data_IF_420882928763
#
_entry.id   IF_420882928763
#
_cell.length_a   1.000
_cell.length_b   1.000
_cell.length_c   1.000
_cell.angle_alpha   90.00
_cell.angle_beta   90.00
_cell.angle_gamma   90.00
#
_symmetry.space_group_name_H-M   'P 1'
#
loop_
_entity.id
_entity.type
_entity.pdbx_description
1 polymer ?
#
# COMPACT_ATOMS: atom_id res chain seq x y z
N UNK A 1 32.56 76.04 -28.48
CA UNK A 1 33.70 75.73 -27.98
C UNK A 1 33.82 75.57 -26.65
N UNK A 2 34.63 74.70 -26.04
CA UNK A 2 34.59 73.93 -25.10
C UNK A 2 33.72 74.29 -23.68
N UNK A 3 34.32 72.85 -22.31
CA UNK A 3 34.87 72.33 -21.32
C UNK A 3 34.21 71.59 -19.91
N UNK A 4 34.12 70.77 -20.09
CA UNK A 4 34.83 69.80 -18.37
C UNK A 4 32.98 70.21 -17.61
N UNK A 5 32.81 69.20 -16.47
CA UNK A 5 33.53 68.45 -16.08
C UNK A 5 32.69 67.42 -15.51
N UNK A 6 33.02 65.59 -14.83
CA UNK A 6 32.30 65.58 -13.94
C UNK A 6 32.43 65.59 -12.52
N UNK A 7 31.32 65.80 -12.23
CA UNK A 7 31.04 65.29 -10.59
C UNK A 7 29.86 64.25 -9.86
N UNK A 8 30.53 63.51 -8.95
CA UNK A 8 29.97 63.27 -7.85
C UNK A 8 28.42 62.20 -7.76
N UNK A 9 28.63 60.58 -7.69
CA UNK A 9 28.60 60.10 -6.84
C UNK A 9 28.71 60.12 -5.46
N UNK A 10 27.61 60.62 -4.40
CA UNK A 10 27.15 59.11 -4.04
C UNK A 10 25.65 59.04 -2.96
N UNK A 11 25.35 57.81 -2.75
CA UNK A 11 24.95 57.42 -1.59
C UNK A 11 23.13 57.56 -1.36
N UNK A 12 22.57 56.26 -1.42
CA UNK A 12 20.88 57.00 -1.07
C UNK A 12 20.54 55.09 -1.17
N UNK A 13 21.33 53.74 -0.75
CA UNK A 13 20.67 52.95 -0.28
C UNK A 13 20.20 53.05 1.01
N UNK A 14 18.67 53.51 0.86
CA UNK A 14 17.25 53.77 1.06
C UNK A 14 16.42 53.12 0.61
N UNK A 15 16.21 51.54 0.82
CA UNK A 15 14.76 50.59 0.53
C UNK A 15 15.38 49.47 0.85
N UNK A 16 15.82 48.53 1.37
CA UNK A 16 15.50 46.96 2.09
C UNK A 16 13.88 47.08 2.21
N UNK A 17 13.17 47.23 1.10
CA UNK A 17 11.51 46.93 1.51
C UNK A 17 11.88 45.45 0.92
N UNK A 18 11.40 44.75 2.24
CA UNK A 18 11.18 42.87 1.75
C UNK A 18 9.79 42.84 0.69
N UNK A 19 10.58 42.99 -0.61
CA UNK A 19 9.59 42.53 -1.61
C UNK A 19 10.54 41.10 -2.04
N UNK A 20 9.52 40.28 -1.42
CA UNK A 20 9.95 38.98 -2.06
C UNK A 20 9.47 38.83 -3.43
N UNK A 21 10.04 37.90 -4.51
CA UNK A 21 9.68 38.48 -6.01
C UNK A 21 8.33 37.94 -5.92
N UNK A 22 7.20 38.15 -6.38
CA UNK A 22 5.89 38.11 -7.09
C UNK A 22 6.34 36.37 -7.42
N UNK A 23 7.40 36.19 -8.11
CA UNK A 23 7.64 35.30 -9.15
C UNK A 23 7.86 34.05 -8.20
N UNK A 24 8.05 33.86 -7.17
CA UNK A 24 7.74 33.01 -6.49
C UNK A 24 6.30 32.25 -6.28
N UNK A 25 5.68 33.23 -5.31
CA UNK A 25 4.18 32.97 -4.90
C UNK A 25 3.26 32.62 -6.31
N UNK A 26 3.95 32.54 -7.44
CA UNK A 26 3.03 32.22 -8.61
C UNK A 26 3.55 30.98 -8.83
N UNK A 27 5.01 30.94 -8.71
CA UNK A 27 5.47 29.09 -9.21
C UNK A 27 4.42 28.14 -7.72
N UNK A 28 4.72 29.10 -6.21
CA UNK A 28 3.45 28.06 -5.26
C UNK A 28 2.10 27.67 -5.51
N UNK A 29 1.33 29.06 -6.02
CA UNK A 29 -0.15 29.03 -6.12
C UNK A 29 -0.29 27.45 -7.55
N UNK A 30 1.09 27.28 -8.15
CA UNK A 30 0.69 26.27 -9.34
C UNK A 30 1.09 24.83 -8.70
N UNK A 31 0.07 24.40 -7.35
CA UNK A 31 -0.08 23.36 -7.52
C UNK A 31 -1.22 23.17 -7.97
N UNK A 32 -0.79 22.38 -8.90
CA UNK A 32 -2.18 21.38 -9.87
C UNK A 32 -2.85 20.90 -8.87
N UNK A 33 -3.68 21.03 -8.53
CA UNK A 33 -4.64 20.22 -7.53
C UNK A 33 -5.41 19.75 -9.18
N UNK A 34 -4.80 18.90 -9.51
CA UNK A 34 -5.23 17.57 -10.59
C UNK A 34 -6.77 17.28 -10.74
N UNK A 35 -7.83 18.29 -10.76
CA UNK A 35 -9.08 17.93 -10.21
C UNK A 35 -9.21 16.15 -10.94
N UNK A 36 -9.26 15.73 -9.73
CA UNK A 36 -9.26 14.18 -10.18
C UNK A 36 -10.79 14.02 -10.77
N UNK A 37 -10.02 12.99 -11.46
CA UNK A 37 -10.81 12.99 -13.46
C UNK A 37 -12.32 11.87 -12.65
N UNK A 38 -13.43 12.43 -12.78
CA UNK A 38 -14.71 11.96 -12.70
C UNK A 38 -14.47 10.44 -12.97
N UNK A 39 -13.85 10.20 -13.85
CA UNK A 39 -13.36 8.45 -14.17
C UNK A 39 -13.20 7.64 -13.24
N UNK A 40 -11.75 8.65 -12.63
CA UNK A 40 -11.05 7.80 -11.88
C UNK A 40 -11.59 7.49 -10.67
N UNK A 41 -12.42 8.54 -10.02
CA UNK A 41 -13.56 8.32 -8.96
C UNK A 41 -14.37 6.87 -9.04
N UNK A 42 -15.08 7.07 -9.94
CA UNK A 42 -16.36 6.03 -10.61
C UNK A 42 -15.12 4.94 -10.63
N UNK A 43 -13.71 4.58 -11.13
CA UNK A 43 -13.22 3.42 -11.04
C UNK A 43 -12.80 2.86 -9.92
N UNK A 44 -12.52 3.51 -9.15
CA UNK A 44 -12.27 2.95 -7.76
C UNK A 44 -13.37 2.49 -6.80
N UNK A 45 -14.55 3.38 -6.84
CA UNK A 45 -16.07 3.05 -6.56
C UNK A 45 -16.34 1.50 -7.19
N UNK A 46 -15.89 1.25 -8.51
CA UNK A 46 -16.45 -0.04 -8.65
C UNK A 46 -15.21 -1.02 -8.11
N UNK A 47 -14.44 -0.49 -8.22
CA UNK A 47 -12.95 -1.53 -7.55
C UNK A 47 -13.44 -2.06 -6.37
N UNK A 48 -13.76 -0.90 -5.28
CA UNK A 48 -14.01 -1.43 -4.03
C UNK A 48 -15.44 -2.40 -3.92
N UNK A 49 -16.39 -1.74 -4.34
CA UNK A 49 -17.56 -2.25 -4.63
C UNK A 49 -17.59 -3.79 -4.99
N UNK A 50 -17.00 -4.19 -5.98
CA UNK A 50 -16.44 -5.81 -6.33
C UNK A 50 -15.53 -6.43 -5.15
N UNK A 51 -15.14 -5.56 -4.71
CA UNK A 51 -14.34 -6.42 -3.78
C UNK A 51 -14.54 -6.24 -2.22
N UNK A 52 -15.57 -5.40 -1.86
CA UNK A 52 -16.28 -5.79 -0.77
C UNK A 52 -17.92 -6.83 -1.30
N UNK A 53 -18.07 -6.90 -2.50
CA UNK A 53 -19.10 -7.49 -2.37
C UNK A 53 -18.79 -9.41 -2.68
N UNK A 54 -17.22 -9.26 -3.17
CA UNK A 54 -16.99 -10.81 -3.21
C UNK A 54 -16.22 -11.16 -1.69
N UNK A 55 -15.85 -10.29 -0.92
CA UNK A 55 -15.42 -10.51 0.77
C UNK A 55 -17.20 -10.58 1.13
N UNK A 56 -17.92 -10.16 1.26
CA UNK A 56 -19.21 -10.12 2.07
C UNK A 56 -20.34 -11.69 1.79
N UNK A 57 -19.60 -12.04 -0.25
CA UNK A 57 -19.89 -13.37 -0.76
C UNK A 57 -19.64 -14.39 0.14
N UNK A 58 -17.99 -14.48 0.59
CA UNK A 58 -17.39 -15.31 1.13
C UNK A 58 -17.95 -15.26 2.49
N UNK A 59 -17.92 -14.18 3.08
CA UNK A 59 -18.37 -14.40 4.42
C UNK A 59 -20.00 -15.18 4.94
N UNK A 60 -20.95 -14.39 3.72
CA UNK A 60 -22.22 -15.66 4.03
C UNK A 60 -22.33 -17.08 3.30
N UNK A 61 -21.19 -17.37 2.64
CA UNK A 61 -21.47 -18.60 2.43
C UNK A 61 -20.43 -19.50 3.31
N UNK A 62 -19.72 -18.73 4.14
CA UNK A 62 -19.14 -19.58 5.35
C UNK A 62 -19.70 -19.50 6.52
N UNK A 63 -20.78 -18.56 7.20
CA UNK A 63 -21.95 -18.54 7.64
C UNK A 63 -22.99 -19.96 7.82
N UNK A 64 -23.23 -20.11 6.07
CA UNK A 64 -24.00 -20.78 5.78
C UNK A 64 -23.62 -22.43 5.81
N UNK A 65 -21.93 -22.62 5.65
CA UNK A 65 -21.92 -24.27 5.56
C UNK A 65 -20.28 -24.42 5.77
N UNK A 66 -19.70 -24.86 7.64
CA UNK A 66 -18.12 -24.57 7.79
C UNK A 66 -17.44 -25.14 6.90
N UNK A 67 -17.54 -26.58 5.97
CA UNK A 67 -16.72 -26.81 5.37
C UNK A 67 -16.83 -26.42 4.05
N UNK A 68 -17.57 -25.18 3.11
CA UNK A 68 -17.75 -24.22 2.03
C UNK A 68 -17.02 -23.62 2.37
N UNK A 69 -17.14 -22.78 3.62
CA UNK A 69 -16.31 -21.69 4.00
C UNK A 69 -15.01 -22.13 4.06
N UNK A 70 -14.60 -23.10 4.73
CA UNK A 70 -13.16 -23.35 4.70
C UNK A 70 -12.33 -23.69 3.09
N UNK A 71 -12.88 -24.22 2.62
CA UNK A 71 -12.43 -24.49 1.40
C UNK A 71 -12.43 -23.18 0.70
N UNK A 72 -13.82 -22.15 0.63
CA UNK A 72 -13.34 -20.54 -0.43
C UNK A 72 -12.83 -20.09 0.59
N UNK A 73 -12.65 -19.82 2.15
CA UNK A 73 -11.95 -18.92 2.69
C UNK A 73 -10.33 -20.12 2.54
N UNK A 74 -9.88 -21.06 2.03
CA UNK A 74 -8.54 -21.23 1.49
C UNK A 74 -7.91 -20.99 0.28
N UNK A 75 -9.18 -20.59 -0.58
CA UNK A 75 -8.72 -20.10 -1.90
C UNK A 75 -7.98 -18.64 -1.77
N UNK A 76 -6.58 -18.68 -2.18
CA UNK A 76 -6.17 -17.15 -2.53
C UNK A 76 -7.17 -16.16 -3.22
N UNK A 77 -8.70 -16.18 -2.72
CA UNK A 77 -9.49 -15.29 -4.07
C UNK A 77 -8.99 -13.60 -4.48
N UNK A 78 -8.61 -13.54 -2.88
CA UNK A 78 -7.82 -11.43 -2.93
C UNK A 78 -6.89 -11.68 -4.47
N UNK A 79 -5.80 -12.66 -4.14
CA UNK A 79 -4.42 -12.84 -4.45
C UNK A 79 -5.40 -12.87 -6.18
N UNK A 80 -6.32 -13.32 -6.59
CA UNK A 80 -6.85 -13.99 -7.93
C UNK A 80 -7.28 -12.97 -8.53
N UNK A 81 -8.06 -11.94 -7.88
CA UNK A 81 -9.21 -11.04 -8.07
C UNK A 81 -7.64 -9.61 -8.57
N UNK A 82 -6.54 -9.57 -7.47
CA UNK A 82 -5.46 -8.86 -8.15
C UNK A 82 -4.60 -9.32 -9.10
N UNK A 83 -4.16 -10.59 -9.47
CA UNK A 83 -3.96 -10.66 -10.51
C UNK A 83 -4.35 -10.70 -12.02
N UNK A 84 -6.02 -10.40 -11.72
CA UNK A 84 -6.94 -10.39 -12.82
C UNK A 84 -7.20 -8.89 -13.10
N UNK A 85 -6.64 -8.07 -11.81
CA UNK A 85 -6.58 -5.99 -12.06
C UNK A 85 -5.17 -6.27 -13.04
N UNK A 86 -3.76 -7.06 -12.44
CA UNK A 86 -2.84 -6.41 -12.73
C UNK A 86 -2.71 -6.86 -14.40
N UNK A 87 -3.02 -8.30 -14.77
CA UNK A 87 -3.33 -8.17 -15.86
C UNK A 87 -4.28 -7.65 -16.87
N UNK A 88 -5.54 -6.88 -16.29
CA UNK A 88 -6.46 -5.65 -16.94
C UNK A 88 -5.33 -4.40 -17.10
N UNK A 89 -4.87 -4.43 -16.22
CA UNK A 89 -4.01 -3.00 -16.44
C UNK A 89 -2.67 -3.09 -17.31
N UNK A 90 -2.27 -4.17 -17.99
CA UNK A 90 -1.31 -4.65 -18.74
C UNK A 90 0.27 -4.53 -18.23
N UNK A 91 0.17 -4.60 -16.56
CA UNK A 91 1.37 -5.21 -16.12
C UNK A 91 2.32 -5.97 -16.49
N UNK A 92 3.95 -5.39 -16.59
CA UNK A 92 4.49 -6.57 -17.17
C UNK A 92 4.35 -8.02 -16.79
N UNK A 93 4.62 -8.98 -17.74
CA UNK A 93 4.27 -10.39 -16.80
C UNK A 93 5.08 -10.70 -15.63
N UNK A 94 6.57 -10.62 -15.74
CA UNK A 94 7.42 -10.64 -14.14
C UNK A 94 7.04 -9.81 -13.34
N UNK A 95 5.76 -8.51 -13.16
CA UNK A 95 5.13 -8.26 -11.92
C UNK A 95 4.43 -9.53 -11.39
N UNK A 96 3.49 -9.93 -12.84
CA UNK A 96 2.78 -10.58 -12.21
C UNK A 96 3.09 -12.17 -11.65
N UNK A 97 3.84 -12.66 -12.36
CA UNK A 97 4.73 -13.96 -11.65
C UNK A 97 5.38 -13.46 -10.20
N UNK A 98 6.05 -12.49 -10.19
CA UNK A 98 6.55 -12.18 -8.75
C UNK A 98 5.78 -11.56 -7.65
N UNK A 99 4.57 -11.16 -8.25
CA UNK A 99 3.45 -10.91 -6.86
C UNK A 99 2.55 -12.51 -6.49
N UNK A 100 2.75 -13.34 -7.19
CA UNK A 100 2.12 -15.38 -7.05
C UNK A 100 3.37 -15.55 -6.05
N UNK A 101 4.35 -15.57 -6.80
CA UNK A 101 5.92 -16.02 -6.22
C UNK A 101 5.87 -15.60 -4.51
N UNK A 102 5.52 -14.27 -4.46
CA UNK A 102 5.74 -13.35 -3.23
C UNK A 102 4.56 -14.12 -1.96
N UNK A 103 3.35 -14.41 -2.84
CA UNK A 103 2.34 -14.39 -1.87
C UNK A 103 2.05 -16.25 -1.42
N UNK A 104 3.08 -16.94 -2.52
CA UNK A 104 3.34 -18.24 -2.15
C UNK A 104 4.09 -18.25 -0.58
N UNK A 105 5.43 -17.76 -0.77
CA UNK A 105 6.32 -17.87 0.50
C UNK A 105 5.99 -16.93 1.85
N UNK A 106 4.82 -16.39 1.39
CA UNK A 106 4.11 -15.74 2.84
C UNK A 106 2.99 -16.40 3.66
N UNK A 107 2.03 -17.22 2.63
CA UNK A 107 1.60 -18.19 2.53
C UNK A 107 2.01 -19.21 4.24
N UNK A 108 3.17 -19.38 3.23
CA UNK A 108 4.06 -20.75 4.14
C UNK A 108 3.84 -20.48 5.98
N UNK A 109 4.51 -19.37 6.21
CA UNK A 109 4.76 -19.34 8.09
C UNK A 109 3.29 -18.87 8.49
N UNK A 110 2.47 -18.60 6.95
CA UNK A 110 1.05 -18.48 8.20
C UNK A 110 -0.23 -20.04 8.32
N UNK A 111 0.57 -20.86 7.46
CA UNK A 111 -0.12 -22.40 7.60
C UNK A 111 0.41 -22.80 9.74
N UNK A 112 0.64 -22.80 10.43
CA UNK A 112 0.76 -22.91 11.58
C UNK A 112 -0.39 -22.33 12.38
N UNK A 113 -0.74 -21.15 12.31
CA UNK A 113 -1.60 -20.49 12.84
C UNK A 113 -2.80 -21.46 12.14
N UNK A 114 -3.34 -21.08 11.49
CA UNK A 114 -4.74 -22.55 10.97
C UNK A 114 -4.76 -23.65 12.25
N UNK A 115 -3.16 -24.14 11.90
CA UNK A 115 -3.28 -25.35 13.21
C UNK A 115 -3.65 -25.04 14.68
N UNK A 116 -3.04 -23.95 15.32
CA UNK A 116 -2.74 -23.68 16.33
C UNK A 116 -4.17 -23.33 17.39
N UNK A 117 -4.92 -22.22 16.13
CA UNK A 117 -6.10 -21.32 16.18
C UNK A 117 -7.43 -22.30 16.88
N UNK A 118 -7.72 -23.74 15.91
CA UNK A 118 -8.54 -24.68 16.46
C UNK A 118 -8.63 -25.15 17.91
N UNK A 119 -7.04 -25.43 17.91
CA UNK A 119 -6.56 -26.13 19.31
C UNK A 119 -6.95 -25.45 20.58
N UNK A 120 -6.42 -24.09 20.23
CA UNK A 120 -6.89 -23.06 21.65
C UNK A 120 -8.02 -22.17 21.93
N UNK A 121 -8.74 -22.24 20.58
CA UNK A 121 -9.83 -21.51 20.26
C UNK A 121 -11.31 -22.20 21.68
N UNK A 122 -11.08 -23.94 21.90
CA UNK A 122 -11.99 -24.17 23.36
C UNK A 122 -11.21 -23.63 24.86
N UNK A 123 -9.93 -23.51 24.83
CA UNK A 123 -9.02 -23.62 26.31
C UNK A 123 -8.98 -21.97 26.60
N UNK A 124 -8.57 -21.19 25.71
CA UNK A 124 -8.43 -19.46 25.90
C UNK A 124 -9.50 -18.78 25.37
N UNK A 125 -10.76 -18.82 24.94
CA UNK A 125 -11.52 -18.07 24.26
C UNK A 125 -10.68 -17.37 22.77
N UNK A 126 -11.85 -16.66 22.48
CA UNK A 126 -11.88 -16.29 21.00
C UNK A 126 -10.44 -15.14 21.33
N UNK A 127 -10.40 -13.56 22.26
CA UNK A 127 -9.96 -12.79 21.88
C UNK A 127 -8.30 -13.15 22.55
N UNK A 128 -8.31 -14.55 23.21
CA UNK A 128 -6.77 -15.05 23.81
C UNK A 128 -6.25 -15.84 22.95
N UNK A 129 -6.85 -16.52 22.10
CA UNK A 129 -6.55 -17.29 20.92
C UNK A 129 -6.09 -16.90 19.99
N UNK A 130 -6.70 -15.36 19.59
CA UNK A 130 -6.89 -14.27 18.61
C UNK A 130 -5.31 -14.23 18.90
N UNK A 131 -4.59 -13.40 19.69
CA UNK A 131 -3.36 -12.47 20.24
C UNK A 131 -2.60 -13.49 20.30
N UNK A 132 -2.37 -14.67 20.78
CA UNK A 132 -1.54 -15.68 20.63
C UNK A 132 -1.14 -16.11 18.75
N UNK A 133 -2.51 -15.94 18.30
CA UNK A 133 -2.02 -16.17 17.11
C UNK A 133 -1.37 -15.34 16.43
N UNK A 134 -1.68 -13.75 16.32
CA UNK A 134 -0.72 -12.90 15.57
C UNK A 134 0.53 -12.34 16.25
N UNK A 135 0.94 -13.27 17.84
CA UNK A 135 2.52 -13.11 18.34
C UNK A 135 2.86 -14.62 17.63
N UNK A 136 2.37 -15.53 17.64
CA UNK A 136 2.28 -16.85 17.09
C UNK A 136 2.97 -16.32 15.34
N UNK A 137 2.46 -15.92 14.49
CA UNK A 137 2.68 -15.40 13.14
C UNK A 137 3.72 -14.76 12.86
N UNK A 138 4.10 -13.11 13.99
CA UNK A 138 5.05 -12.66 13.93
C UNK A 138 6.25 -13.45 14.16
N UNK A 139 6.22 -14.08 15.02
CA UNK A 139 7.42 -15.12 15.21
C UNK A 139 7.67 -15.98 14.09
N UNK A 140 6.59 -16.50 13.82
CA UNK A 140 6.94 -17.49 12.10
C UNK A 140 7.70 -16.74 11.12
N UNK A 141 6.75 -15.66 11.01
CA UNK A 141 7.55 -14.77 9.79
C UNK A 141 8.55 -13.98 10.28
N UNK A 142 9.87 -13.59 11.65
CA UNK A 142 10.17 -13.25 11.84
C UNK A 142 11.32 -14.54 11.69
N UNK A 143 11.30 -16.21 12.06
CA UNK A 143 11.97 -17.29 11.83
C UNK A 143 11.86 -17.27 10.15
N UNK A 144 11.22 -17.02 9.46
CA UNK A 144 11.32 -17.30 8.19
C UNK A 144 11.70 -16.46 7.45
N UNK A 145 11.66 -15.03 7.83
CA UNK A 145 12.94 -13.70 7.53
C UNK A 145 14.09 -14.46 7.36
N UNK A 146 14.42 -15.01 8.55
CA UNK A 146 15.86 -15.42 8.85
C UNK A 146 16.85 -16.65 8.07
N UNK A 147 15.43 -17.50 7.96
CA UNK A 147 16.06 -18.84 6.84
C UNK A 147 16.11 -18.27 5.47
N UNK A 148 15.33 -16.95 5.03
CA UNK A 148 15.48 -16.51 3.72
C UNK A 148 16.70 -15.63 3.59
N UNK A 149 16.65 -15.14 4.67
CA UNK A 149 17.81 -14.41 4.84
C UNK A 149 19.65 -15.15 4.93
N UNK A 150 19.20 -16.28 5.30
CA UNK A 150 20.09 -17.24 5.33
C UNK A 150 20.75 -17.88 3.85
N UNK A 151 19.80 -18.06 2.97
CA UNK A 151 19.31 -18.55 1.61
C UNK A 151 19.95 -17.78 0.62
N UNK A 152 20.17 -16.25 0.86
CA UNK A 152 21.11 -15.46 0.58
C UNK A 152 20.20 -14.39 -0.40
N UNK A 153 19.10 -14.64 -0.24
CA UNK A 153 17.61 -13.19 -1.25
C UNK A 153 17.92 -12.34 -0.51
N UNK A 154 19.19 -11.18 -0.92
CA UNK A 154 18.70 -10.16 0.37
C UNK A 154 17.77 -9.31 -0.86
N UNK A 155 16.47 -9.70 0.18
CA UNK A 155 15.03 -9.09 -0.82
C UNK A 155 14.61 -7.51 0.61
N UNK A 156 15.68 -7.04 0.02
CA UNK A 156 15.34 -5.22 0.46
C UNK A 156 15.73 -4.41 -1.01
#
# INVERSE_FOLDING_TARGET
>A
MAYQTQSGLPKGQGRIAHQQPLVTQVAYNRVDIHPLNRRIMLWLITKYGLTAAVIVLVSEVAKRSDRLGALIASLPLVTVLTLIWLYVEKQPADKIANHAWYTFWYVVPTLPMFLVFPALLPRCGFWLTLLVCVVLTMLCFGLFALVVRRMGIHLL
#
